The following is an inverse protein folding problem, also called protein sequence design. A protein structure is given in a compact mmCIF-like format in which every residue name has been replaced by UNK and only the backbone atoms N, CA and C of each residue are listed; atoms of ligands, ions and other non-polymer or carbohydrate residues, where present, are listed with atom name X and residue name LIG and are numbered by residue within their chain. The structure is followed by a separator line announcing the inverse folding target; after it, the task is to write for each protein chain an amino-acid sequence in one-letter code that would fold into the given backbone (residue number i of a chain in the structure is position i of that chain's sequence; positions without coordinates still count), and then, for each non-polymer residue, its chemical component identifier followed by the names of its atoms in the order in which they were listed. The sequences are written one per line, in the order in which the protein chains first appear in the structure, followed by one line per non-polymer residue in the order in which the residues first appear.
data_IF_567509633260
#
_entry.id   IF_567509633260
#
_cell.length_a   1.000
_cell.length_b   1.000
_cell.length_c   1.000
_cell.angle_alpha   90.00
_cell.angle_beta   90.00
_cell.angle_gamma   90.00
#
_symmetry.space_group_name_H-M   'P 1'
#
loop_
_entity.id
_entity.type
_entity.pdbx_description
1 polymer ?
#
# COMPACT_ATOMS: atom_id res chain seq x y z
N UNK A 1 -2.34 28.02 -29.72
CA UNK A 1 -1.73 26.92 -29.69
C UNK A 1 -1.24 26.15 -28.63
N UNK A 2 -1.77 24.90 -29.05
CA UNK A 2 -2.19 23.88 -28.21
C UNK A 2 -1.05 23.35 -27.57
N UNK A 3 -0.28 23.20 -26.47
CA UNK A 3 1.08 22.55 -25.97
C UNK A 3 0.27 20.95 -26.45
N UNK A 4 1.57 20.54 -26.76
CA UNK A 4 1.64 18.34 -27.14
C UNK A 4 2.01 18.26 -25.85
N UNK A 5 1.35 17.07 -25.25
CA UNK A 5 1.27 16.09 -24.49
C UNK A 5 1.81 14.84 -24.93
N UNK A 6 3.19 15.43 -24.37
CA UNK A 6 4.37 14.08 -25.06
C UNK A 6 4.20 13.32 -23.64
N UNK A 7 4.20 11.73 -24.25
CA UNK A 7 3.85 10.62 -23.19
C UNK A 7 4.87 10.01 -22.92
N UNK A 8 6.29 10.61 -22.59
CA UNK A 8 7.52 10.39 -22.20
C UNK A 8 8.13 11.23 -21.77
N UNK A 9 7.74 11.46 -20.47
CA UNK A 9 8.15 12.09 -19.26
C UNK A 9 8.69 11.66 -18.27
N UNK A 10 10.14 10.83 -18.33
CA UNK A 10 10.53 9.88 -17.19
C UNK A 10 10.35 10.64 -15.69
N UNK A 11 10.52 12.21 -15.60
CA UNK A 11 10.84 12.85 -14.72
C UNK A 11 9.21 12.13 -13.59
N UNK A 12 8.71 11.66 -13.75
CA UNK A 12 7.73 11.59 -12.52
C UNK A 12 8.13 9.60 -11.42
N UNK A 13 8.54 9.30 -11.91
CA UNK A 13 9.08 7.93 -11.50
C UNK A 13 9.19 7.63 -10.39
N UNK A 14 9.71 8.71 -9.24
CA UNK A 14 10.59 9.01 -8.60
C UNK A 14 10.00 9.05 -7.55
N UNK A 15 8.72 9.70 -6.66
CA UNK A 15 8.42 9.57 -5.42
C UNK A 15 6.67 10.20 -5.13
N UNK A 16 6.06 10.70 -6.03
CA UNK A 16 5.03 10.95 -6.37
C UNK A 16 4.02 9.92 -6.95
N UNK A 17 3.02 9.85 -6.25
CA UNK A 17 2.17 8.79 -6.77
C UNK A 17 2.77 7.48 -7.61
N UNK A 18 1.97 6.67 -7.40
CA UNK A 18 2.13 5.32 -8.44
C UNK A 18 1.11 5.98 -9.44
N UNK A 19 0.49 6.65 -9.45
CA UNK A 19 0.00 7.43 -10.58
C UNK A 19 -1.67 6.61 -10.88
N UNK A 20 -2.18 6.12 -9.92
CA UNK A 20 -3.58 4.97 -9.85
C UNK A 20 -4.25 6.31 -9.99
N UNK A 21 -5.70 5.99 -11.12
CA UNK A 21 -6.78 6.87 -11.11
C UNK A 21 -7.40 7.40 -10.40
N UNK A 22 -8.20 8.40 -10.44
CA UNK A 22 -8.39 8.91 -8.87
C UNK A 22 -10.08 8.04 -8.39
N UNK A 23 -10.84 7.52 -8.93
CA UNK A 23 -11.61 5.86 -8.79
C UNK A 23 -10.51 5.04 -7.39
N UNK A 24 -10.03 4.52 -8.07
CA UNK A 24 -8.47 3.81 -7.29
C UNK A 24 -8.39 4.44 -5.54
N UNK A 25 -7.91 5.70 -5.99
CA UNK A 25 -7.42 6.18 -5.00
C UNK A 25 -8.38 6.32 -4.16
N UNK A 26 -10.03 6.84 -4.49
CA UNK A 26 -11.20 6.74 -3.48
C UNK A 26 -11.41 5.81 -3.03
N UNK A 27 -11.36 4.36 -3.64
CA UNK A 27 -11.75 3.13 -3.44
C UNK A 27 -10.71 2.80 -2.01
N UNK A 28 -9.07 3.21 -2.16
CA UNK A 28 -8.61 2.92 -1.32
C UNK A 28 -8.74 3.54 -0.07
N UNK A 29 -8.90 4.99 -0.08
CA UNK A 29 -9.42 5.78 0.79
C UNK A 29 -10.53 5.19 1.54
N UNK A 30 -11.50 4.74 1.09
CA UNK A 30 -13.02 4.56 1.85
C UNK A 30 -12.89 3.03 2.63
N UNK A 31 -11.90 2.17 1.98
CA UNK A 31 -11.26 0.98 2.85
C UNK A 31 -10.69 0.98 3.98
N UNK A 32 -9.76 2.11 3.68
CA UNK A 32 -8.46 2.46 5.32
C UNK A 32 -10.25 2.81 6.00
N UNK A 33 -10.76 3.96 6.07
CA UNK A 33 -11.70 4.61 6.58
C UNK A 33 -12.12 3.88 8.25
N UNK A 34 -12.65 2.89 8.24
CA UNK A 34 -13.07 1.78 9.00
C UNK A 34 -11.56 2.11 10.31
N UNK A 35 -10.92 1.71 9.71
CA UNK A 35 -9.73 1.36 10.68
C UNK A 35 -9.00 3.12 11.54
N UNK A 36 -9.12 4.03 10.81
CA UNK A 36 -8.32 4.87 10.98
C UNK A 36 -9.14 6.20 11.70
N UNK A 37 -10.29 5.87 11.40
CA UNK A 37 -11.21 6.66 12.00
C UNK A 37 -11.02 7.00 13.39
N UNK A 38 -10.76 8.23 13.82
CA UNK A 38 -10.77 8.75 15.91
C UNK A 38 -11.81 8.38 16.63
N UNK A 39 -11.86 7.50 17.42
CA UNK A 39 -12.72 6.83 18.62
C UNK A 39 -13.04 8.04 19.32
N UNK A 40 -14.14 9.06 18.72
CA UNK A 40 -14.18 10.53 19.95
C UNK A 40 -14.53 10.17 21.19
N UNK A 41 -14.63 9.34 21.54
CA UNK A 41 -15.42 8.64 23.11
C UNK A 41 -16.70 8.71 22.85
N UNK A 42 -16.98 7.72 23.98
CA UNK A 42 -18.71 7.27 24.70
C UNK A 42 -19.14 8.45 24.18
N UNK A 43 -19.30 9.69 24.50
CA UNK A 43 -20.77 10.81 24.43
C UNK A 43 -20.46 11.36 23.16
N UNK A 44 -19.82 11.39 22.35
CA UNK A 44 -19.40 11.53 20.60
C UNK A 44 -20.12 10.51 20.01
N UNK A 45 -19.77 9.13 20.31
CA UNK A 45 -20.43 8.16 19.54
C UNK A 45 -21.58 8.24 19.97
N UNK A 46 -22.45 8.11 21.29
CA UNK A 46 -23.79 8.38 21.85
C UNK A 46 -24.65 9.49 21.04
N UNK A 47 -23.78 10.79 20.42
CA UNK A 47 -24.60 11.66 19.99
C UNK A 47 -24.79 12.41 18.77
N UNK A 48 -23.09 11.53 18.14
CA UNK A 48 -23.21 11.62 16.51
C UNK A 48 -24.62 10.31 15.51
N UNK A 49 -25.11 10.60 15.00
CA UNK A 49 -26.09 10.22 14.65
C UNK A 49 -25.40 9.20 13.65
N UNK A 50 -24.34 9.44 12.68
CA UNK A 50 -23.43 9.07 12.12
C UNK A 50 -22.56 7.64 12.87
N UNK A 51 -22.39 8.03 14.14
CA UNK A 51 -21.19 7.20 15.05
C UNK A 51 -22.59 5.54 15.42
N UNK A 52 -23.93 6.43 15.92
CA UNK A 52 -24.99 5.62 16.37
C UNK A 52 -25.42 4.19 15.29
N UNK A 53 -25.64 4.49 13.96
CA UNK A 53 -26.18 3.60 13.07
C UNK A 53 -24.78 3.34 12.33
N UNK A 54 -23.48 3.60 12.50
CA UNK A 54 -21.98 3.26 12.05
C UNK A 54 -22.08 1.12 12.45
N UNK A 55 -22.18 0.34 12.11
CA UNK A 55 -21.82 -1.17 12.21
C UNK A 55 -20.35 -1.46 11.95
N UNK A 56 -19.90 -0.66 13.01
CA UNK A 56 -18.37 -0.50 13.06
C UNK A 56 -17.69 -1.71 13.21
N UNK A 57 -17.94 -3.18 13.61
CA UNK A 57 -17.13 -4.60 13.14
C UNK A 57 -18.14 -4.89 11.94
N UNK A 58 -19.20 -4.53 11.53
CA UNK A 58 -19.58 -4.96 9.73
C UNK A 58 -18.56 -4.06 9.03
N UNK A 59 -18.15 -2.98 8.94
CA UNK A 59 -17.58 -1.91 8.03
C UNK A 59 -16.12 -2.58 7.59
N UNK A 60 -15.67 -2.82 9.11
CA UNK A 60 -13.88 -3.88 8.94
C UNK A 60 -14.19 -5.00 8.38
N UNK A 61 -15.28 -5.85 8.90
CA UNK A 61 -15.03 -7.24 8.15
C UNK A 61 -15.50 -7.20 6.28
N UNK A 62 -16.42 -5.77 5.87
CA UNK A 62 -16.27 -5.93 4.21
C UNK A 62 -15.16 -4.92 3.85
N UNK A 63 -14.45 -4.07 4.56
CA UNK A 63 -13.34 -3.61 4.31
C UNK A 63 -12.24 -4.59 3.47
N UNK A 64 -12.08 -5.65 5.13
CA UNK A 64 -10.90 -6.46 4.48
C UNK A 64 -11.87 -7.66 3.28
N UNK A 65 -12.92 -7.82 3.51
CA UNK A 65 -13.27 -9.03 2.58
C UNK A 65 -13.16 -8.03 0.74
N UNK A 66 -13.06 -6.40 0.84
CA UNK A 66 -12.92 -5.89 -0.03
C UNK A 66 -11.59 -5.87 -0.73
N UNK A 67 -10.79 -5.85 0.20
CA UNK A 67 -9.03 -5.91 0.15
C UNK A 67 -8.58 -7.47 -0.70
N UNK A 68 -9.03 -7.95 0.33
CA UNK A 68 -8.91 -9.51 -0.18
C UNK A 68 -9.18 -10.00 -1.59
N UNK A 69 -10.50 -9.58 -1.78
CA UNK A 69 -10.63 -10.04 -3.27
C UNK A 69 -10.03 -9.27 -4.60
N UNK A 70 -9.83 -7.56 -4.19
CA UNK A 70 -9.45 -6.70 -5.36
C UNK A 70 -7.97 -7.10 -4.96
N UNK A 71 -7.36 -7.62 -4.15
CA UNK A 71 -6.08 -7.97 -4.49
C UNK A 71 -5.65 -9.34 -4.48
N UNK A 72 -5.78 -10.18 -3.69
CA UNK A 72 -5.50 -11.51 -3.57
C UNK A 72 -6.38 -12.28 -4.73
N UNK A 73 -7.53 -12.30 -4.80
CA UNK A 73 -8.38 -12.88 -6.12
C UNK A 73 -8.62 -12.47 -7.16
N UNK A 74 -8.26 -10.79 -7.32
CA UNK A 74 -7.70 -10.06 -8.77
C UNK A 74 -9.27 -10.17 -9.09
N UNK A 75 -10.37 -9.56 -8.41
CA UNK A 75 -11.56 -9.87 -8.92
C UNK A 75 -12.64 -8.34 -8.19
N UNK A 76 -13.22 -7.70 -9.67
CA UNK A 76 -14.20 -6.76 -9.15
C UNK A 76 -15.79 -6.54 -9.59
N UNK A 77 -15.95 -7.61 -9.29
CA UNK A 77 -17.46 -8.11 -9.28
C UNK A 77 -18.25 -6.97 -8.39
N UNK A 78 -19.34 -6.37 -8.65
CA UNK A 78 -20.03 -5.33 -7.88
C UNK A 78 -19.64 -4.13 -7.12
N UNK A 79 -18.74 -4.20 -7.99
CA UNK A 79 -18.21 -2.70 -7.72
C UNK A 79 -19.38 -1.26 -8.52
N UNK A 80 -18.94 -0.56 -8.63
CA UNK A 80 -19.44 0.61 -9.59
C UNK A 80 -18.83 0.37 -10.97
N UNK A 81 -18.99 0.18 -12.04
CA UNK A 81 -18.59 0.69 -13.84
C UNK A 81 -17.66 1.49 -13.81
N UNK A 82 -17.69 2.69 -13.00
CA UNK A 82 -16.10 3.61 -12.96
C UNK A 82 -15.19 3.31 -12.56
N UNK A 83 -15.34 2.35 -11.58
CA UNK A 83 -14.12 1.92 -10.60
C UNK A 83 -13.56 0.59 -11.27
N UNK A 84 -14.28 0.15 -11.35
CA UNK A 84 -13.79 -1.68 -12.34
C UNK A 84 -13.13 -1.34 -13.42
N UNK A 85 -13.48 -0.44 -14.44
CA UNK A 85 -13.26 -0.01 -15.51
C UNK A 85 -11.77 0.33 -15.11
N UNK A 86 -11.68 1.55 -13.99
CA UNK A 86 -10.21 2.27 -13.42
C UNK A 86 -9.07 1.25 -12.90
N UNK A 87 -9.83 -0.02 -12.04
CA UNK A 87 -9.25 -1.21 -11.66
C UNK A 87 -8.79 -1.87 -13.08
N UNK A 88 -9.20 -2.15 -13.82
CA UNK A 88 -8.29 -2.93 -14.84
C UNK A 88 -8.06 -2.08 -15.74
N UNK A 89 -7.81 -0.97 -15.98
CA UNK A 89 -6.88 0.20 -16.75
C UNK A 89 -5.47 -0.10 -16.01
N UNK A 90 -4.90 -0.43 -15.15
CA UNK A 90 -3.97 -0.35 -14.33
C UNK A 90 -3.28 -1.89 -14.29
N UNK A 91 -1.97 -1.95 -14.04
CA UNK A 91 -1.48 -3.56 -13.91
C UNK A 91 -1.95 -4.12 -12.28
N UNK A 92 -2.06 -5.27 -12.35
CA UNK A 92 -2.22 -6.18 -11.04
C UNK A 92 -0.89 -5.12 -9.91
N UNK A 93 0.07 -5.34 -10.02
CA UNK A 93 0.87 -5.28 -9.56
C UNK A 93 1.19 -3.59 -9.27
N UNK A 94 0.33 -2.48 -10.09
CA UNK A 94 0.53 -1.09 -9.69
C UNK A 94 -0.10 -0.82 -8.36
N UNK A 95 -1.74 -1.89 -8.29
CA UNK A 95 -2.93 -1.63 -7.86
C UNK A 95 -2.51 -2.30 -5.97
N UNK A 96 -1.65 -3.21 -5.86
CA UNK A 96 -0.96 -4.14 -5.20
C UNK A 96 0.15 -3.07 -4.51
N UNK A 97 0.59 -2.54 -5.45
CA UNK A 97 1.52 -1.08 -4.58
C UNK A 97 1.42 -0.08 -3.89
N UNK A 98 0.01 0.38 -4.78
CA UNK A 98 -0.78 1.57 -4.19
C UNK A 98 -1.60 1.42 -2.91
N UNK A 99 -2.16 -0.34 -2.61
CA UNK A 99 -2.75 -0.42 -1.50
C UNK A 99 -1.99 -1.19 -0.63
N UNK A 100 -0.63 -1.42 -0.71
CA UNK A 100 0.20 -2.40 0.60
C UNK A 100 0.46 -1.03 1.58
N UNK A 101 0.16 0.60 1.51
CA UNK A 101 0.10 1.03 2.84
C UNK A 101 -1.07 1.23 3.39
N UNK A 102 -2.13 1.21 2.69
CA UNK A 102 -3.09 1.08 3.34
C UNK A 102 -3.51 0.37 4.01
N UNK A 103 -3.27 -1.34 3.86
CA UNK A 103 -3.25 -2.85 3.95
C UNK A 103 -2.55 -2.45 5.28
N UNK A 104 -0.97 -2.05 5.37
CA UNK A 104 -0.14 -2.22 6.31
C UNK A 104 -1.12 -1.19 7.83
N UNK A 105 -1.66 0.03 7.22
CA UNK A 105 -2.25 1.02 8.74
C UNK A 105 -3.13 0.22 8.80
N UNK A 106 -4.25 -0.61 8.09
CA UNK A 106 -5.21 -1.24 8.55
C UNK A 106 -5.33 -2.44 9.84
N UNK A 107 -3.91 -3.63 9.15
CA UNK A 107 -3.19 -4.68 9.91
C UNK A 107 -2.60 -3.90 11.30
N UNK A 108 -2.05 -2.68 10.97
CA UNK A 108 -1.19 -2.23 12.34
C UNK A 108 -2.77 -1.67 13.31
N UNK A 109 -3.53 -0.69 13.12
CA UNK A 109 -4.89 -0.54 13.59
C UNK A 109 -5.41 -1.59 14.78
N UNK A 110 -5.28 -2.64 13.37
CA UNK A 110 -5.88 -4.04 14.46
C UNK A 110 -5.40 -4.77 15.23
N UNK A 111 -3.95 -4.42 15.02
CA UNK A 111 -2.80 -5.22 16.04
C UNK A 111 -2.81 -4.43 17.20
N UNK A 112 -2.71 -2.66 17.04
CA UNK A 112 -2.75 -1.68 18.48
C UNK A 112 -3.73 -2.53 19.01
N UNK A 113 -5.19 -2.28 18.75
CA UNK A 113 -6.54 -2.49 19.85
C UNK A 113 -6.54 -4.07 19.94
N UNK A 114 -5.69 -5.03 19.49
CA UNK A 114 -5.60 -6.17 20.16
C UNK A 114 -4.81 -6.50 21.46
N UNK A 115 -3.34 -5.21 21.60
CA UNK A 115 -2.33 -4.94 22.97
C UNK A 115 -3.34 -4.98 24.39
N UNK A 116 -4.99 -4.27 23.80
CA UNK A 116 -5.57 -3.82 25.31
C UNK A 116 -6.12 -5.31 25.78
N UNK A 117 -6.58 -6.72 24.91
CA UNK A 117 -7.02 -8.17 25.18
C UNK A 117 -6.55 -9.25 25.37
N UNK A 118 -5.21 -9.26 24.65
CA UNK A 118 -4.31 -10.40 24.39
C UNK A 118 -5.01 -11.34 23.80
N UNK A 119 -5.71 -11.15 23.16
CA UNK A 119 -7.12 -12.73 22.68
C UNK A 119 -6.81 -13.36 21.60
N UNK A 120 -6.94 -14.49 21.12
CA UNK A 120 -6.20 -14.78 19.96
C UNK A 120 -6.96 -13.94 18.85
N UNK A 121 -6.08 -13.91 17.58
CA UNK A 121 -6.63 -13.52 16.41
C UNK A 121 -8.24 -13.64 15.89
N UNK A 122 -8.96 -13.15 15.93
CA UNK A 122 -9.94 -13.22 15.39
C UNK A 122 -10.14 -12.97 13.82
N UNK A 123 -11.39 -13.13 13.06
CA UNK A 123 -12.13 -12.97 11.86
C UNK A 123 -11.19 -11.98 10.99
N UNK A 124 -11.88 -10.89 11.72
CA UNK A 124 -11.29 -9.58 11.06
C UNK A 124 -9.11 -9.53 10.65
N UNK A 125 -8.87 -9.47 11.76
CA UNK A 125 -7.14 -9.89 12.01
C UNK A 125 -6.74 -10.65 10.94
N UNK A 126 -7.56 -12.06 11.09
CA UNK A 126 -6.91 -12.91 10.06
C UNK A 126 -6.72 -12.67 9.26
N UNK A 127 -7.84 -12.19 8.40
CA UNK A 127 -8.38 -11.89 7.17
C UNK A 127 -6.92 -10.56 6.81
N UNK A 128 -6.98 -9.62 7.64
CA UNK A 128 -6.17 -8.42 7.21
C UNK A 128 -4.52 -9.08 7.06
N UNK A 129 -4.28 -9.96 7.99
CA UNK A 129 -2.90 -10.21 8.37
C UNK A 129 -2.79 -11.10 6.91
N UNK A 130 -3.95 -12.33 6.51
CA UNK A 130 -3.56 -12.68 5.07
C UNK A 130 -3.02 -12.07 3.91
N UNK A 131 -4.11 -10.84 4.05
CA UNK A 131 -3.76 -9.98 2.67
C UNK A 131 -2.58 -9.29 2.72
N UNK A 132 -2.05 -8.96 3.66
CA UNK A 132 -0.66 -7.88 3.70
C UNK A 132 0.36 -9.29 3.99
N UNK A 133 0.01 -10.52 4.43
CA UNK A 133 1.24 -11.65 4.09
C UNK A 133 1.50 -12.07 2.40
N UNK A 134 -0.17 -12.26 1.92
CA UNK A 134 0.05 -12.40 0.57
C UNK A 134 0.85 -11.37 -0.19
N UNK A 135 0.63 -9.89 -0.05
CA UNK A 135 1.16 -9.14 -0.90
C UNK A 135 2.67 -9.34 -0.76
N UNK A 136 3.15 -9.05 0.80
CA UNK A 136 4.62 -9.56 1.28
C UNK A 136 5.57 -10.48 0.37
N UNK A 137 4.62 -11.73 0.54
CA UNK A 137 5.11 -13.10 0.20
C UNK A 137 4.92 -13.35 -1.44
N UNK A 138 4.04 -13.26 -1.73
CA UNK A 138 3.48 -14.44 -2.84
C UNK A 138 3.24 -13.13 -4.40
N UNK A 139 2.59 -12.00 -3.87
CA UNK A 139 2.22 -10.95 -5.27
C UNK A 139 3.35 -10.47 -6.13
N UNK A 140 4.08 -10.50 -5.71
CA UNK A 140 5.36 -10.26 -6.94
C UNK A 140 5.70 -11.38 -7.82
N UNK A 141 5.24 -12.73 -7.52
CA UNK A 141 5.87 -14.24 -8.22
C UNK A 141 4.37 -13.88 -9.32
N UNK A 142 3.29 -13.89 -8.22
CA UNK A 142 1.85 -14.20 -8.85
C UNK A 142 1.49 -12.96 -9.63
N UNK A 143 1.81 -11.88 -9.59
CA UNK A 143 1.48 -10.78 -10.71
C UNK A 143 2.61 -11.09 -12.14
N UNK A 144 3.80 -11.80 -11.78
CA UNK A 144 4.85 -11.57 -12.82
C UNK A 144 4.45 -13.03 -13.86
N UNK A 145 3.70 -13.54 -13.21
CA UNK A 145 2.82 -15.09 -14.05
C UNK A 145 2.21 -14.84 -14.82
N UNK A 146 1.02 -13.55 -14.38
CA UNK A 146 -0.23 -13.62 -15.00
C UNK A 146 0.58 -12.75 -16.19
N UNK A 147 1.29 -11.61 -15.89
CA UNK A 147 1.98 -10.94 -16.92
C UNK A 147 2.83 -11.74 -18.20
N UNK A 148 3.30 -12.64 -17.52
CA UNK A 148 4.20 -13.49 -18.27
C UNK A 148 2.94 -15.02 -19.75
N UNK A 149 1.51 -15.08 -18.71
CA UNK A 149 0.69 -15.73 -19.67
C UNK A 149 -0.48 -14.65 -20.75
N UNK A 150 -0.04 -13.39 -19.82
CA UNK A 150 -1.39 -12.57 -21.36
C UNK A 150 0.21 -11.98 -22.22
N UNK A 151 1.26 -13.01 -22.31
CA UNK A 151 1.98 -12.55 -23.29
C UNK A 151 2.06 -11.06 -23.68
N UNK A 152 2.07 -10.17 -22.69
CA UNK A 152 2.72 -8.78 -22.86
C UNK A 152 3.78 -8.49 -22.60
N UNK A 153 4.06 -8.10 -23.78
CA UNK A 153 5.93 -7.99 -24.48
C UNK A 153 6.61 -7.03 -22.75
N UNK A 154 7.00 -8.23 -22.05
CA UNK A 154 7.65 -7.33 -21.06
C UNK A 154 8.88 -7.08 -20.91
N UNK A 155 8.67 -5.79 -21.35
CA UNK A 155 10.07 -4.72 -21.16
C UNK A 155 10.61 -4.96 -19.72
N UNK A 156 11.64 -5.93 -19.39
CA UNK A 156 12.06 -6.71 -18.40
C UNK A 156 12.80 -5.44 -17.22
N UNK A 157 12.02 -4.25 -17.17
CA UNK A 157 12.18 -3.57 -16.18
C UNK A 157 10.72 -3.35 -15.21
N UNK A 158 9.94 -3.69 -14.95
CA UNK A 158 8.92 -3.83 -14.14
C UNK A 158 9.74 -4.48 -13.42
N UNK A 159 10.45 -3.67 -12.09
CA UNK A 159 11.04 -4.58 -10.78
C UNK A 159 9.22 -4.69 -10.45
N UNK A 160 9.26 -5.87 -9.63
CA UNK A 160 7.96 -6.37 -8.58
C UNK A 160 8.55 -6.57 -7.34
N UNK A 161 9.26 -4.99 -6.82
CA UNK A 161 9.40 -4.59 -6.12
C UNK A 161 8.42 -3.40 -5.01
N UNK A 162 8.91 -3.56 -4.13
CA UNK A 162 8.46 -2.42 -3.15
C UNK A 162 9.65 -0.86 -3.31
N UNK A 163 9.07 0.47 -2.97
CA UNK A 163 9.45 1.24 -2.57
C UNK A 163 10.60 0.62 -1.35
N UNK A 164 11.11 1.62 -1.11
CA UNK A 164 12.16 1.56 0.32
C UNK A 164 10.90 2.44 1.15
N UNK A 165 10.84 3.74 1.01
CA UNK A 165 9.83 4.05 1.87
C UNK A 165 8.53 3.08 2.36
N UNK A 166 7.92 2.19 1.39
CA UNK A 166 7.37 1.60 1.90
C UNK A 166 7.41 0.17 2.57
N UNK A 167 8.78 -0.11 2.44
CA UNK A 167 9.24 -1.11 3.30
C UNK A 167 9.83 -0.62 4.66
N UNK A 168 9.98 0.70 4.66
CA UNK A 168 10.80 1.39 5.93
C UNK A 168 9.44 1.34 6.77
N UNK A 169 7.62 1.91 6.11
CA UNK A 169 6.71 1.73 6.58
C UNK A 169 5.99 0.72 7.53
N UNK A 170 6.67 -0.55 6.41
CA UNK A 170 6.47 -1.77 7.58
C UNK A 170 6.84 -1.58 8.71
N UNK A 171 8.13 -1.39 9.08
CA UNK A 171 9.64 -1.60 10.00
C UNK A 171 8.64 -0.77 11.14
N UNK A 172 8.29 0.54 10.74
CA UNK A 172 8.06 1.69 11.62
C UNK A 172 6.54 1.07 12.29
N UNK A 173 5.34 0.85 11.48
CA UNK A 173 4.20 0.80 12.23
C UNK A 173 4.00 -0.86 12.66
N UNK A 174 5.27 -1.94 12.48
CA UNK A 174 5.22 -3.60 12.97
C UNK A 174 6.26 -4.00 14.02
N UNK A 175 7.32 -3.51 13.68
CA UNK A 175 8.75 -3.32 15.07
C UNK A 175 8.19 -3.26 16.20
N UNK A 176 7.20 -2.14 16.52
CA UNK A 176 7.13 -2.11 18.28
C UNK A 176 5.75 -2.60 18.72
N UNK A 177 5.25 -3.50 17.33
CA UNK A 177 3.87 -3.97 18.11
C UNK A 177 4.30 -5.83 17.79
N UNK A 178 5.03 -6.12 16.90
CA UNK A 178 5.55 -7.53 16.69
C UNK A 178 5.78 -8.64 17.48
N UNK A 179 6.02 -8.11 18.77
CA UNK A 179 5.50 -9.06 20.13
C UNK A 179 4.37 -9.45 20.54
N UNK A 180 3.52 -8.65 19.38
CA UNK A 180 1.72 -9.16 20.22
C UNK A 180 1.18 -9.98 19.63
N UNK A 181 1.84 -10.49 18.26
CA UNK A 181 2.04 -12.08 17.29
C UNK A 181 2.68 -12.70 18.42
N UNK A 182 1.84 -13.95 18.57
CA UNK A 182 2.61 -15.42 18.89
C UNK A 182 3.15 -16.45 17.94
N UNK A 183 4.08 -17.69 17.87
CA UNK A 183 3.63 -18.49 17.17
C UNK A 183 2.78 -19.04 17.15
N UNK A 184 1.63 -18.96 18.01
CA UNK A 184 0.37 -20.09 17.85
C UNK A 184 -0.35 -18.83 16.97
N UNK A 185 -0.19 -18.07 16.92
CA UNK A 185 -1.49 -16.89 15.84
C UNK A 185 -1.04 -17.48 14.34
N UNK A 186 -0.19 -18.27 14.15
CA UNK A 186 0.04 -18.44 12.96
C UNK A 186 -0.14 -20.36 12.48
N UNK A 187 -0.31 -20.60 13.08
CA UNK A 187 -0.99 -22.21 13.48
C UNK A 187 -2.07 -22.57 12.57
N UNK A 188 -2.73 -21.62 11.91
CA UNK A 188 -3.61 -21.77 11.33
C UNK A 188 -3.15 -21.68 9.79
N UNK A 189 -3.43 -22.73 8.91
CA UNK A 189 -3.22 -23.00 7.43
C UNK A 189 -3.00 -21.68 6.45
N UNK A 190 -3.78 -20.75 7.05
CA UNK A 190 -4.05 -19.24 6.33
C UNK A 190 -3.32 -18.35 6.34
N UNK A 191 -2.56 -18.38 7.59
CA UNK A 191 -0.96 -17.13 8.30
C UNK A 191 -0.12 -18.22 8.49
N UNK A 192 -0.03 -19.35 8.20
CA UNK A 192 1.71 -20.32 8.62
C UNK A 192 3.16 -19.85 7.57
N UNK A 193 2.65 -19.29 5.95
CA UNK A 193 3.06 -18.64 5.14
C UNK A 193 4.03 -17.58 5.84
N UNK A 194 3.06 -16.57 6.90
CA UNK A 194 3.25 -15.44 7.43
C UNK A 194 4.59 -15.66 8.53
N UNK A 195 4.65 -16.63 8.92
CA UNK A 195 5.98 -16.68 10.45
C UNK A 195 7.01 -16.94 10.20
N UNK A 196 7.91 -16.57 9.04
CA UNK A 196 8.91 -16.79 8.20
C UNK A 196 9.57 -15.50 8.54
N UNK A 197 8.37 -14.33 8.20
CA UNK A 197 8.42 -13.02 8.13
C UNK A 197 8.43 -12.37 9.80
N UNK A 198 7.43 -12.89 10.49
CA UNK A 198 7.38 -12.45 11.69
C UNK A 198 8.59 -13.20 12.84
N UNK A 199 9.46 -14.29 12.67
CA UNK A 199 10.62 -14.92 13.10
C UNK A 199 11.88 -13.90 12.73
N UNK A 200 11.67 -13.56 11.49
CA UNK A 200 13.06 -12.27 11.48
C UNK A 200 12.85 -11.27 12.76
N UNK A 201 11.49 -10.31 12.65
CA UNK A 201 11.06 -9.47 13.67
C UNK A 201 11.34 -9.53 14.67
N UNK A 202 10.89 -10.75 15.65
CA UNK A 202 10.96 -10.86 17.08
C UNK A 202 12.52 -11.50 17.23
N UNK A 203 13.67 -11.47 16.36
CA UNK A 203 14.71 -11.54 16.82
C UNK A 203 15.54 -10.73 16.00
N UNK A 204 14.93 -9.64 15.45
CA UNK A 204 15.53 -8.22 15.59
C UNK A 204 16.57 -8.47 14.30
N UNK A 205 15.91 -8.95 13.13
CA UNK A 205 16.54 -9.52 11.59
C UNK A 205 15.75 -8.96 10.73
N UNK A 206 16.10 -8.71 9.36
CA UNK A 206 15.05 -8.25 8.77
C UNK A 206 14.74 -9.36 8.36
N UNK A 207 13.00 -9.36 7.61
CA UNK A 207 11.94 -10.24 7.53
C UNK A 207 12.36 -11.77 5.93
N UNK A 208 12.22 -12.52 6.58
CA UNK A 208 12.68 -13.66 5.49
C UNK A 208 11.65 -13.51 4.20
N UNK A 209 11.80 -12.78 3.76
CA UNK A 209 10.86 -12.48 2.40
C UNK A 209 11.87 -11.60 1.26
N UNK A 210 11.71 -11.65 -0.20
CA UNK A 210 12.29 -11.28 -1.25
C UNK A 210 12.60 -9.52 -1.00
N UNK A 211 11.00 -8.75 -1.08
CA UNK A 211 10.87 -7.62 -0.66
C UNK A 211 11.88 -7.22 0.09
N UNK A 212 12.09 -7.46 1.32
CA UNK A 212 12.66 -7.00 2.54
C UNK A 212 14.47 -7.12 2.24
N UNK A 213 15.12 -8.33 1.81
CA UNK A 213 16.38 -8.56 1.03
C UNK A 213 17.14 -8.20 -0.33
N UNK A 214 15.99 -8.17 -1.20
CA UNK A 214 16.59 -7.93 -2.43
C UNK A 214 17.39 -6.39 -2.62
N UNK A 215 18.53 -6.83 -3.53
CA UNK A 215 19.10 -5.85 -3.79
C UNK A 215 18.70 -4.95 -4.47
N UNK A 216 18.30 -3.41 -4.14
CA UNK A 216 17.83 -2.58 -4.78
C UNK A 216 19.09 -1.68 -5.04
N UNK A 217 18.58 -0.70 -6.54
CA UNK A 217 19.62 0.10 -7.26
C UNK A 217 19.06 1.82 -7.02
N UNK A 218 19.06 2.37 -5.91
CA UNK A 218 18.53 3.41 -5.90
C UNK A 218 18.52 4.48 -7.68
N UNK A 219 17.01 4.38 -8.12
CA UNK A 219 16.54 5.34 -9.27
C UNK A 219 16.73 6.56 -8.82
N UNK A 220 17.99 6.66 -9.26
CA UNK A 220 18.19 8.28 -9.28
C UNK A 220 17.15 9.40 -9.71
N UNK A 221 16.86 10.33 -8.16
CA UNK A 221 16.02 11.24 -9.11
C UNK A 221 17.34 12.06 -9.02
N UNK A 222 16.72 12.49 -10.12
CA UNK A 222 17.33 13.98 -10.59
C UNK A 222 17.27 15.41 -9.76
N UNK A 223 18.02 15.23 -7.99
CA UNK A 223 18.31 16.27 -7.37
C UNK A 223 19.76 16.80 -8.17
N UNK A 224 19.99 17.11 -9.71
CA UNK A 224 20.99 17.48 -10.10
C UNK A 224 20.54 18.60 -10.95
N UNK A 225 19.34 19.10 -11.31
CA UNK A 225 18.75 20.06 -12.01
C UNK A 225 18.31 21.09 -11.79
N UNK A 226 19.22 21.79 -10.29
CA UNK A 226 18.40 22.87 -9.59
C UNK A 226 19.94 23.98 -9.75
N UNK A 227 20.40 23.53 -11.03
CA UNK A 227 21.30 25.17 -11.14
C UNK A 227 20.75 25.12 -12.75
N UNK A 228 19.58 26.12 -12.88
CA UNK A 228 19.67 26.83 -14.28
C UNK A 228 21.28 27.65 -14.87
N UNK A 229 22.02 26.76 -15.37
CA UNK A 229 23.21 27.52 -15.78
C UNK A 229 22.56 28.40 -17.23
N UNK A 230 21.62 28.90 -17.26
CA UNK A 230 21.18 29.82 -17.93
C UNK A 230 21.73 31.35 -17.10
N UNK A 231 22.30 31.87 -17.60
CA UNK A 231 23.03 33.40 -17.25
C UNK A 231 21.83 34.53 -17.46
N UNK A 232 20.97 34.43 -16.20
CA UNK A 232 20.22 35.50 -15.99
C UNK A 232 20.46 36.74 -17.18
N UNK A 233 20.32 37.08 -17.92
CA UNK A 233 20.17 38.89 -18.80
C UNK A 233 20.00 39.73 -17.71
N UNK A 234 21.23 40.17 -17.86
CA UNK A 234 21.41 41.26 -16.75
C UNK A 234 20.60 42.62 -17.04
N UNK A 235 19.58 42.74 -16.60
CA UNK A 235 18.93 43.85 -16.61
C UNK A 235 19.46 45.25 -15.74
N UNK A 236 20.72 45.56 -16.36
CA UNK A 236 21.38 46.66 -15.95
C UNK A 236 22.11 47.57 -16.97
N UNK A 237 21.18 48.72 -17.68
CA UNK A 237 21.97 49.59 -18.28
C UNK A 237 22.60 50.20 -17.89
N UNK A 238 23.72 51.10 -17.70
CA UNK A 238 24.34 52.09 -16.95
C UNK A 238 23.70 53.33 -17.83
N UNK A 239 23.50 54.31 -17.54
CA UNK A 239 22.95 55.87 -18.39
C UNK A 239 24.42 56.31 -19.17
N UNK A 240 24.72 56.57 -19.95
CA UNK A 240 25.53 57.19 -20.36
C UNK A 240 25.26 58.77 -20.48
N UNK A 241 25.98 59.70 -19.40
CA UNK A 241 25.96 61.15 -19.91
C UNK A 241 27.08 61.42 -21.26
#
# INVERSE_FOLDING_TARGET
MAASNDPTNPMDEGLQDLGVPVPVQTFLWQQIAPFIRPKLGKLHEASCMYCQHAPGHHELKEACKSFEKSLVQNMFYGLSPSLEAALKSIPRWRLVQAALPHVMHCAGALLHNRVKDLQALGAVETKMLYTLHWILLFAAEECADDDLEANKDVKRHQSYLFSIPTISLFVYLFAPIAHLLKESDFQNIRLENGLKMWQGMWEYRAPNASCFIAPVKPKARHYLNSVSTTPSVEVFSPKKT
#
